data_IF_855488165997
#
_entry.id   IF_855488165997
#
_cell.length_a   1.000
_cell.length_b   1.000
_cell.length_c   1.000
_cell.angle_alpha   90.00
_cell.angle_beta   90.00
_cell.angle_gamma   90.00
#
_symmetry.space_group_name_H-M   'P 1'
#
loop_
_entity.id
_entity.type
_entity.pdbx_description
1 polymer ?
#
# COMPACT_ATOMS: atom_id res chain seq x y z
N UNK A 1 -16.28 -9.32 4.50
CA UNK A 1 -15.35 -9.37 5.64
C UNK A 1 -14.78 -7.98 4.85
N UNK A 2 -14.73 -6.72 6.31
CA UNK A 2 -14.08 -5.45 5.64
C UNK A 2 -12.65 -5.83 6.04
N UNK A 3 -11.31 -5.76 5.37
CA UNK A 3 -10.28 -6.00 5.43
C UNK A 3 -9.96 -4.28 5.63
N UNK A 4 -9.66 -4.38 6.85
CA UNK A 4 -8.86 -3.05 7.67
C UNK A 4 -7.29 -3.07 7.13
N UNK A 5 -6.92 -4.03 7.06
CA UNK A 5 -5.14 -4.68 6.85
C UNK A 5 -5.23 -5.32 5.97
N UNK A 6 -4.44 -4.84 5.05
CA UNK A 6 -3.45 -5.77 3.56
C UNK A 6 -1.85 -5.82 4.17
N UNK A 7 -2.01 -7.27 3.41
CA UNK A 7 -0.62 -7.32 4.27
C UNK A 7 0.04 -7.74 2.62
N UNK A 8 1.64 -7.10 2.62
CA UNK A 8 2.40 -7.24 1.56
C UNK A 8 3.48 -8.14 2.09
N UNK A 9 4.09 -9.24 1.80
CA UNK A 9 5.42 -9.84 1.97
C UNK A 9 6.27 -9.27 0.88
N UNK A 10 6.80 -8.73 1.62
CA UNK A 10 8.38 -8.07 0.97
C UNK A 10 9.12 -8.26 1.16
N UNK A 11 9.02 -10.03 1.59
CA UNK A 11 10.20 -10.84 0.72
C UNK A 11 10.35 -11.27 -0.85
N UNK A 12 9.13 -11.28 -1.11
CA UNK A 12 8.98 -11.43 -2.25
C UNK A 12 9.25 -10.72 -3.51
N UNK A 13 9.76 -9.01 -2.92
CA UNK A 13 9.48 -8.26 -3.72
C UNK A 13 11.08 -7.54 -3.78
N UNK A 14 12.08 -7.92 -5.29
CA UNK A 14 13.23 -8.37 -5.11
C UNK A 14 13.38 -7.31 -6.28
N UNK A 15 12.49 -6.68 -7.24
CA UNK A 15 12.57 -5.47 -8.37
C UNK A 15 11.13 -4.88 -8.48
N UNK A 16 11.62 -3.62 -9.02
CA UNK A 16 9.93 -2.97 -9.93
C UNK A 16 8.91 -4.29 -10.21
N UNK A 17 8.66 -5.20 -10.87
CA UNK A 17 8.22 -6.25 -11.29
C UNK A 17 7.54 -6.78 -10.40
N UNK A 18 8.22 -7.43 -9.26
CA UNK A 18 7.72 -8.21 -8.53
C UNK A 18 7.02 -7.86 -7.25
N UNK A 19 7.33 -6.10 -7.32
CA UNK A 19 6.59 -5.39 -6.29
C UNK A 19 5.10 -5.31 -7.27
N UNK A 20 5.13 -4.71 -8.11
CA UNK A 20 3.96 -4.66 -9.00
C UNK A 20 2.71 -6.03 -8.76
N UNK A 21 3.68 -6.95 -9.08
CA UNK A 21 2.75 -8.74 -8.53
C UNK A 21 2.36 -8.43 -7.30
N UNK A 22 3.43 -8.20 -6.41
CA UNK A 22 3.04 -8.53 -4.51
C UNK A 22 1.42 -7.84 -4.60
N UNK A 23 1.35 -6.19 -4.76
CA UNK A 23 0.76 -5.36 -4.45
C UNK A 23 -0.41 -6.05 -5.11
N UNK A 24 -0.40 -6.05 -6.61
CA UNK A 24 -1.35 -6.81 -7.54
C UNK A 24 -2.66 -8.04 -6.93
N UNK A 25 -1.57 -8.94 -6.52
CA UNK A 25 -1.92 -10.34 -5.55
C UNK A 25 -2.77 -9.89 -4.71
N UNK A 26 -1.82 -8.86 -3.45
CA UNK A 26 -2.42 -8.58 -1.88
C UNK A 26 -3.87 -7.77 -2.18
N UNK A 27 -4.44 -7.01 -3.03
CA UNK A 27 -5.49 -5.74 -3.37
C UNK A 27 -6.04 -6.59 -4.45
N UNK A 28 -5.80 -7.89 -5.09
CA UNK A 28 -6.54 -8.14 -5.89
C UNK A 28 -6.85 -7.29 -7.36
N UNK A 29 -6.03 -6.45 -7.98
CA UNK A 29 -5.83 -5.88 -8.84
C UNK A 29 -6.76 -6.68 -10.30
N UNK A 30 -6.88 -5.85 -10.79
CA UNK A 30 -7.77 -6.83 -12.31
C UNK A 30 -6.61 -7.35 -13.14
N UNK A 31 -6.57 -7.98 -14.22
CA UNK A 31 -5.73 -8.67 -15.55
C UNK A 31 -5.25 -7.78 -15.92
N UNK A 32 -6.05 -6.56 -16.28
CA UNK A 32 -5.49 -5.39 -16.66
C UNK A 32 -4.46 -4.64 -16.44
N UNK A 33 -4.17 -4.79 -15.11
CA UNK A 33 -3.24 -3.37 -14.50
C UNK A 33 -1.67 -4.17 -14.95
N UNK A 34 -1.26 -2.77 -15.43
CA UNK A 34 -0.23 -2.33 -16.26
C UNK A 34 0.86 -2.43 -16.30
N UNK A 35 1.22 -2.69 -14.42
CA UNK A 35 2.42 -2.84 -13.55
C UNK A 35 3.21 -1.13 -13.58
N UNK A 36 2.89 -0.15 -13.96
CA UNK A 36 3.53 1.38 -13.91
C UNK A 36 3.09 1.60 -12.29
N UNK A 37 3.68 3.37 -12.01
CA UNK A 37 3.62 3.59 -10.37
C UNK A 37 2.08 4.40 -11.16
N UNK A 38 1.71 4.93 -12.11
CA UNK A 38 0.45 5.54 -12.17
C UNK A 38 -0.63 4.67 -11.95
N UNK A 39 -0.54 3.42 -12.40
CA UNK A 39 -1.72 2.50 -12.25
C UNK A 39 -1.61 1.92 -10.99
N UNK A 40 -0.80 1.98 -10.28
CA UNK A 40 -0.64 1.75 -8.83
C UNK A 40 -1.40 2.63 -8.22
N UNK A 41 -1.05 3.26 -8.15
CA UNK A 41 -1.76 5.32 -7.54
C UNK A 41 -2.75 5.14 -7.59
N UNK A 42 -3.32 5.03 -9.13
CA UNK A 42 -4.92 5.07 -9.56
C UNK A 42 -5.78 3.99 -8.65
N UNK A 43 -5.17 2.92 -8.48
CA UNK A 43 -5.76 1.42 -7.74
C UNK A 43 -6.26 1.78 -6.43
N UNK A 44 -4.85 2.39 -5.71
CA UNK A 44 -5.15 2.76 -4.03
C UNK A 44 -5.18 3.59 -4.27
N UNK A 45 -6.12 5.29 -4.62
CA UNK A 45 -6.55 6.00 -4.16
C UNK A 45 -8.33 5.73 -4.24
N UNK A 46 -8.30 4.60 -4.74
CA UNK A 46 -9.85 4.81 -5.37
C UNK A 46 -10.36 3.28 -4.53
N UNK A 47 -9.94 3.16 -3.07
CA UNK A 47 -10.61 1.71 -2.69
C UNK A 47 -11.91 2.06 -1.59
N UNK A 48 -11.99 3.05 -1.63
CA UNK A 48 -13.59 3.44 -0.94
C UNK A 48 -14.55 3.94 -1.96
N UNK A 49 -14.27 3.83 -3.21
CA UNK A 49 -15.37 4.16 -4.55
C UNK A 49 -16.04 2.81 -4.94
N UNK A 50 -17.35 2.32 -4.02
CA UNK A 50 -18.15 1.34 -4.48
C UNK A 50 -19.00 1.40 -5.85
N UNK A 51 -19.08 2.37 -6.70
CA UNK A 51 -18.95 2.40 -7.86
C UNK A 51 -17.65 2.18 -8.65
N UNK A 52 -16.55 2.41 -8.53
CA UNK A 52 -15.70 1.79 -9.51
C UNK A 52 -14.59 0.86 -8.99
N UNK A 53 -15.05 -0.04 -8.56
CA UNK A 53 -14.76 -1.68 -7.66
C UNK A 53 -13.60 -1.76 -9.02
N UNK A 54 -12.34 -1.45 -8.86
CA UNK A 54 -11.10 -2.10 -9.39
C UNK A 54 -9.66 -2.73 -8.71
N UNK A 55 -10.12 -3.50 -7.56
CA UNK A 55 -9.87 -3.98 -6.29
C UNK A 55 -10.63 -4.45 -5.89
N UNK A 56 -10.46 -6.03 -5.64
CA UNK A 56 -11.40 -6.74 -4.53
C UNK A 56 -11.28 -6.68 -3.22
N UNK A 57 -10.17 -6.16 -2.81
CA UNK A 57 -9.83 -5.03 -1.50
C UNK A 57 -10.94 -4.15 -2.11
N UNK A 58 -11.39 -3.48 -0.49
CA UNK A 58 -11.92 -2.48 -0.88
C UNK A 58 -12.42 -1.62 0.35
N UNK A 59 -13.22 -0.74 1.56
CA UNK A 59 -13.64 -0.17 2.60
C UNK A 59 -14.67 1.14 2.03
N UNK A 60 -15.77 1.26 3.40
CA UNK A 60 -16.73 1.58 3.10
C UNK A 60 -16.22 3.54 3.09
N UNK A 61 -16.55 4.79 2.52
CA UNK A 61 -16.48 5.80 2.39
C UNK A 61 -16.37 6.51 3.80
N UNK A 62 -14.51 7.32 3.86
CA UNK A 62 -13.79 7.63 4.87
C UNK A 62 -13.34 6.38 6.45
N UNK A 63 -13.24 5.15 5.99
CA UNK A 63 -12.58 4.43 6.17
C UNK A 63 -11.04 4.42 6.01
N UNK A 64 -10.41 3.28 6.78
CA UNK A 64 -8.88 3.52 6.16
C UNK A 64 -8.31 1.97 6.14
N UNK A 65 -7.85 1.61 4.99
CA UNK A 65 -7.22 0.39 4.94
C UNK A 65 -5.80 0.56 5.17
N UNK A 66 -5.30 -0.40 6.47
CA UNK A 66 -4.04 -0.76 7.05
C UNK A 66 -2.94 -1.49 5.65
N UNK A 67 -1.91 -0.87 4.97
CA UNK A 67 -0.98 -1.61 4.05
C UNK A 67 0.16 -1.63 5.74
N UNK A 68 0.05 -3.12 5.77
CA UNK A 68 1.31 -3.63 6.49
C UNK A 68 2.13 -4.16 5.71
N UNK A 69 3.57 -3.93 5.77
CA UNK A 69 4.64 -3.89 5.12
C UNK A 69 5.61 -5.36 5.91
N UNK A 70 5.45 -6.52 5.68
CA UNK A 70 6.21 -7.52 6.57
C UNK A 70 7.50 -7.74 6.25
N UNK A 71 8.75 -7.68 6.91
CA UNK A 71 9.73 -7.85 6.89
C UNK A 71 10.99 -6.71 6.13
N UNK A 72 9.78 -5.11 6.21
CA UNK A 72 10.19 -3.77 5.35
C UNK A 72 11.43 -3.96 5.50
N UNK A 73 12.43 -4.71 6.60
CA UNK A 73 13.40 -3.99 6.60
C UNK A 73 14.28 -4.66 5.89
N UNK A 74 14.55 -5.42 5.84
CA UNK A 74 14.99 -6.57 4.29
C UNK A 74 14.47 -5.56 2.76
N UNK A 75 13.28 -5.46 2.51
CA UNK A 75 12.56 -4.81 1.73
C UNK A 75 13.88 -3.15 1.36
N UNK A 76 13.62 -2.34 2.36
CA UNK A 76 14.13 -1.14 2.46
C UNK A 76 15.50 -1.28 2.09
N UNK A 77 16.93 -1.95 2.35
CA UNK A 77 17.37 -2.35 2.10
C UNK A 77 17.69 -2.87 0.66
N UNK A 78 17.22 -3.82 0.06
CA UNK A 78 16.97 -4.85 -1.13
C UNK A 78 16.70 -3.90 -2.41
N UNK A 79 15.99 -3.23 -2.41
CA UNK A 79 15.01 -2.34 -3.46
C UNK A 79 14.74 -0.87 -2.78
N UNK A 80 15.71 0.30 -2.34
CA UNK A 80 15.53 1.21 -1.25
C UNK A 80 14.51 2.06 -2.71
N UNK A 81 14.10 1.98 -3.69
CA UNK A 81 14.01 3.09 -4.85
C UNK A 81 12.20 2.66 -4.77
N UNK A 82 11.71 1.03 -4.60
CA UNK A 82 10.57 0.82 -4.41
C UNK A 82 9.87 1.03 -3.12
N UNK A 83 10.92 0.69 -1.97
CA UNK A 83 10.52 1.10 -0.69
C UNK A 83 10.18 2.49 -0.37
N UNK A 84 10.78 3.36 -1.20
CA UNK A 84 10.71 4.58 -1.15
C UNK A 84 9.30 5.23 -2.00
N UNK A 85 9.06 4.67 -3.08
CA UNK A 85 7.61 4.55 -3.83
C UNK A 85 6.71 4.07 -3.32
N UNK A 86 6.98 3.44 -2.20
CA UNK A 86 5.84 2.22 -1.88
C UNK A 86 5.18 3.70 -0.58
N UNK A 87 6.15 4.32 -0.13
CA UNK A 87 6.03 4.60 1.26
C UNK A 87 5.37 6.18 1.29
N UNK A 88 6.53 6.93 -0.10
CA UNK A 88 5.94 8.44 -0.66
C UNK A 88 4.23 7.94 -1.81
N UNK A 89 4.29 7.11 -2.33
CA UNK A 89 3.79 7.14 -2.99
C UNK A 89 2.03 6.57 -2.23
N UNK A 90 1.92 6.06 -1.04
CA UNK A 90 0.96 6.28 -0.21
C UNK A 90 0.28 7.57 0.42
N UNK A 91 1.69 8.34 1.02
CA UNK A 91 1.85 9.88 1.36
C UNK A 91 1.12 10.65 0.61
N UNK A 92 1.26 10.41 -0.57
CA UNK A 92 0.77 10.89 -1.89
C UNK A 92 -0.58 11.01 -2.22
N UNK A 93 -1.14 9.65 -2.20
CA UNK A 93 -2.46 9.25 -2.25
C UNK A 93 -2.92 10.22 -1.12
N UNK A 94 -2.85 10.39 -0.11
CA UNK A 94 -3.60 10.53 1.12
C UNK A 94 -3.82 12.24 1.12
N UNK A 95 -2.59 12.94 0.42
CA UNK A 95 -2.25 14.71 0.66
C UNK A 95 -3.29 14.71 -0.74
N UNK A 96 -2.86 14.15 -1.64
CA UNK A 96 -3.99 14.45 -2.72
C UNK A 96 -5.62 14.42 -2.15
N UNK A 97 -6.24 13.34 -1.46
CA UNK A 97 -7.74 13.64 -0.67
C UNK A 97 -7.64 14.47 -0.20
N UNK A 98 -6.67 14.98 0.37
CA UNK A 98 -7.24 15.67 1.79
C UNK A 98 -6.74 17.51 0.58
N UNK A 99 -6.21 17.44 -0.03
CA UNK A 99 -6.48 18.57 -1.23
C UNK A 99 -8.03 18.51 -1.74
N UNK A 100 -8.24 17.84 -2.00
CA UNK A 100 -9.83 17.34 -2.40
C UNK A 100 -11.02 17.67 -1.48
N UNK A 101 -10.80 17.96 -0.15
CA UNK A 101 -11.36 17.86 1.46
C UNK A 101 -11.81 16.63 1.83
N UNK A 102 -10.82 15.48 0.97
CA UNK A 102 -11.73 14.08 1.24
C UNK A 102 -10.65 13.81 2.36
N UNK A 103 -11.14 12.78 3.25
CA UNK A 103 -10.12 12.10 4.21
C UNK A 103 -9.06 11.09 3.65
N UNK A 104 -7.54 10.81 4.39
CA UNK A 104 -6.77 9.66 4.02
C UNK A 104 -7.66 8.41 4.29
N UNK A 105 -7.06 7.35 3.18
CA UNK A 105 -7.98 6.06 2.80
C UNK A 105 -6.63 4.87 3.41
N UNK A 106 -5.33 5.05 3.38
CA UNK A 106 -4.24 4.74 3.64
C UNK A 106 -3.52 4.98 5.16
N UNK A 107 -3.33 3.72 5.83
CA UNK A 107 -2.21 4.02 6.67
C UNK A 107 -1.10 2.56 6.26
N UNK A 108 0.18 3.02 7.01
CA UNK A 108 1.15 2.04 6.52
C UNK A 108 1.59 1.40 8.14
N UNK A 109 1.19 0.36 8.65
CA UNK A 109 2.59 -0.92 9.38
C UNK A 109 3.88 -1.49 8.90
N UNK A 110 4.80 -1.29 9.73
CA UNK A 110 5.98 -2.05 9.36
C UNK A 110 6.25 -2.91 10.39
N UNK A 111 6.46 -4.40 9.72
CA UNK A 111 6.05 -5.53 10.84
C UNK A 111 7.67 -6.15 10.48
N UNK A 112 8.45 -6.37 11.77
CA UNK A 112 9.42 -7.64 11.80
C UNK A 112 10.60 -6.06 11.81
N UNK A 113 10.22 -4.75 11.59
CA UNK A 113 11.85 -4.16 11.81
C UNK A 113 12.17 -4.90 13.14
N UNK A 114 13.79 -4.73 13.78
CA UNK A 114 14.62 -4.99 14.73
C UNK A 114 14.03 -4.08 15.52
N UNK A 115 13.21 -4.83 16.35
CA UNK A 115 12.70 -4.04 17.67
C UNK A 115 13.55 -2.49 17.96
N UNK A 116 12.25 -1.38 17.95
CA UNK A 116 12.56 0.02 18.94
C UNK A 116 12.46 -0.55 19.82
N UNK A 117 14.28 -0.44 20.88
CA UNK A 117 14.32 -0.57 21.76
C UNK A 117 13.62 0.89 22.41
N UNK A 118 12.38 0.51 23.16
CA UNK A 118 11.35 1.39 23.68
C UNK A 118 11.21 1.84 25.27
N UNK A 119 12.81 1.40 25.71
CA UNK A 119 12.85 1.31 27.15
C UNK A 119 13.17 2.95 27.67
N UNK A 120 13.74 3.51 26.62
CA UNK A 120 14.21 5.33 26.54
C UNK A 120 12.70 6.36 26.60
N UNK A 121 11.03 5.56 26.01
CA UNK A 121 10.26 6.38 26.77
C UNK A 121 9.09 6.16 27.62
#
# INVERSE_FOLDING_TARGET
MVWHVVQINCDAITDVKTFHQEFAAAFGFPNDYAGTKEAWLLRLAKLDDVNDRVTEVYCDPGEVITVELLNVASFARRCPEEFTFCVEGISYINWARLEEGMKPILAIAFYGVQTYDLSGF
#
